data_IF_541353180725
#
_entry.id   IF_541353180725
#
_cell.length_a   1.000
_cell.length_b   1.000
_cell.length_c   1.000
_cell.angle_alpha   90.00
_cell.angle_beta   90.00
_cell.angle_gamma   90.00
#
_symmetry.space_group_name_H-M   'P 1'
#
loop_
_entity.id
_entity.type
_entity.pdbx_description
1 polymer ?
#
# COMPACT_ATOMS: atom_id res chain seq x y z
N UNK A 1 -23.11 -83.96 3.52
CA UNK A 1 -22.11 -82.97 3.75
C UNK A 1 -21.86 -82.26 2.69
N UNK A 2 -21.98 -80.96 2.99
CA UNK A 2 -21.36 -80.03 1.49
C UNK A 2 -20.31 -79.66 1.30
N UNK A 3 -19.36 -80.32 0.71
CA UNK A 3 -17.76 -79.33 0.37
C UNK A 3 -18.19 -78.76 -0.37
N UNK A 4 -18.18 -77.40 0.25
CA UNK A 4 -18.03 -76.13 -0.80
C UNK A 4 -16.48 -75.86 -0.78
N UNK A 5 -15.79 -75.53 -1.68
CA UNK A 5 -14.38 -75.17 -2.50
C UNK A 5 -14.06 -74.17 -1.35
N UNK A 6 -13.08 -74.33 -0.75
CA UNK A 6 -11.89 -73.53 0.25
C UNK A 6 -11.47 -72.86 -0.26
N UNK A 7 -10.63 -73.13 -2.20
CA UNK A 7 -9.85 -72.39 -2.82
C UNK A 7 -10.43 -70.77 -2.60
N UNK A 8 -11.81 -70.48 -3.32
CA UNK A 8 -12.59 -68.74 -2.96
C UNK A 8 -12.44 -68.73 -1.76
N UNK A 9 -12.15 -68.64 -1.08
CA UNK A 9 -12.29 -68.57 0.49
C UNK A 9 -10.54 -67.81 0.69
N UNK A 10 -9.90 -68.65 0.54
CA UNK A 10 -8.48 -68.48 0.48
C UNK A 10 -7.84 -67.23 -0.66
N UNK A 11 -8.76 -66.84 -1.42
CA UNK A 11 -8.39 -65.77 -2.85
C UNK A 11 -8.98 -64.96 -2.45
N UNK A 12 -10.56 -65.05 -1.51
CA UNK A 12 -10.98 -63.76 -1.09
C UNK A 12 -10.53 -63.37 0.12
N UNK A 13 -9.52 -63.91 0.91
CA UNK A 13 -8.48 -63.59 2.22
C UNK A 13 -7.47 -62.82 1.58
N UNK A 14 -6.92 -63.10 0.68
CA UNK A 14 -5.22 -62.74 -0.32
C UNK A 14 -6.15 -61.55 -0.64
N UNK A 15 -7.14 -61.27 -1.61
CA UNK A 15 -7.79 -60.03 -2.39
C UNK A 15 -7.96 -58.87 -1.32
N UNK A 16 -8.10 -59.80 -0.57
CA UNK A 16 -9.21 -58.37 0.75
C UNK A 16 -7.34 -57.85 1.85
N UNK A 17 -6.82 -58.61 1.61
CA UNK A 17 -4.65 -58.55 2.31
C UNK A 17 -4.23 -57.76 0.98
N UNK A 18 -4.58 -58.19 -0.39
CA UNK A 18 -3.74 -57.76 -0.94
C UNK A 18 -4.11 -56.13 -1.30
N UNK A 19 -5.71 -55.75 -1.20
CA UNK A 19 -6.74 -54.44 -1.14
C UNK A 19 -6.67 -53.92 0.13
N UNK A 20 -5.59 -53.89 1.33
CA UNK A 20 -5.92 -53.15 2.81
C UNK A 20 -4.49 -52.88 2.67
N UNK A 21 -3.30 -53.52 2.38
CA UNK A 21 -1.91 -53.55 1.91
C UNK A 21 -2.10 -52.28 0.53
N UNK A 22 -2.63 -52.28 -0.55
CA UNK A 22 -2.61 -51.37 -1.31
C UNK A 22 -3.19 -49.92 -0.90
N UNK A 23 -4.29 -50.05 0.02
CA UNK A 23 -4.81 -48.70 0.59
C UNK A 23 -3.88 -48.23 1.10
N UNK A 24 -3.14 -48.91 1.93
CA UNK A 24 -2.13 -48.37 2.77
C UNK A 24 -0.77 -47.57 2.10
N UNK A 25 -0.47 -48.40 1.58
CA UNK A 25 0.50 -47.81 0.52
C UNK A 25 0.00 -46.45 -0.15
N UNK A 26 -1.16 -46.41 -0.53
CA UNK A 26 -1.53 -45.32 -1.22
C UNK A 26 -2.04 -43.97 -0.34
N UNK A 27 -2.11 -44.45 1.00
CA UNK A 27 -1.90 -43.04 1.72
C UNK A 27 -0.47 -42.58 2.29
N UNK A 28 0.34 -43.75 2.39
CA UNK A 28 1.25 -42.81 2.52
C UNK A 28 1.89 -42.02 1.67
N UNK A 29 1.89 -42.83 0.36
CA UNK A 29 2.41 -42.07 -1.02
C UNK A 29 1.45 -40.75 -0.51
N UNK A 30 0.17 -40.41 -1.22
CA UNK A 30 -0.29 -39.44 -0.65
C UNK A 30 0.37 -38.29 0.14
N UNK A 31 0.97 -38.63 1.65
CA UNK A 31 1.42 -37.79 2.87
C UNK A 31 2.75 -37.81 1.91
N UNK A 32 3.68 -38.37 1.39
CA UNK A 32 5.05 -38.12 0.76
C UNK A 32 4.81 -36.98 -0.28
N UNK A 33 3.88 -36.90 -1.32
CA UNK A 33 3.88 -36.10 -2.14
C UNK A 33 3.75 -34.97 -1.73
N UNK A 34 2.63 -34.84 -0.79
CA UNK A 34 2.23 -33.64 -0.27
C UNK A 34 2.88 -33.00 0.29
N UNK A 35 4.31 -33.71 1.19
CA UNK A 35 5.51 -32.90 2.26
C UNK A 35 6.41 -32.59 0.86
N UNK A 36 6.69 -33.22 -0.22
CA UNK A 36 7.14 -32.82 -1.11
C UNK A 36 6.86 -31.61 -1.67
N UNK A 37 5.20 -31.44 -2.05
CA UNK A 37 4.84 -30.14 -2.39
C UNK A 37 4.67 -28.97 -1.61
N UNK A 38 4.89 -29.40 -0.32
CA UNK A 38 4.76 -28.25 0.52
C UNK A 38 6.64 -27.66 0.44
N UNK A 39 7.47 -28.87 0.35
CA UNK A 39 9.14 -28.45 0.38
C UNK A 39 9.15 -27.88 -0.90
N UNK A 40 8.70 -28.35 -1.84
CA UNK A 40 9.21 -27.09 -3.33
C UNK A 40 8.64 -25.61 -2.76
N UNK A 41 6.84 -25.97 -2.45
CA UNK A 41 6.77 -24.48 -2.56
C UNK A 41 7.49 -23.52 -1.47
N UNK A 42 8.07 -23.78 -0.01
CA UNK A 42 8.72 -23.48 0.44
C UNK A 42 10.32 -22.88 -0.41
N UNK A 43 10.78 -23.96 -0.84
CA UNK A 43 11.89 -22.80 -1.69
C UNK A 43 11.36 -22.33 -2.68
N UNK A 44 10.32 -22.44 -3.61
CA UNK A 44 9.77 -21.43 -4.48
C UNK A 44 10.09 -20.27 -4.21
N UNK A 45 9.51 -19.50 -2.88
CA UNK A 45 9.31 -18.49 -2.30
C UNK A 45 8.30 -17.41 -2.84
N UNK A 46 7.17 -19.05 -2.61
CA UNK A 46 5.82 -18.04 -2.96
C UNK A 46 5.28 -17.48 -2.40
N UNK A 47 4.74 -16.06 -2.66
CA UNK A 47 4.26 -15.00 -2.22
C UNK A 47 2.91 -15.52 -1.40
N UNK A 48 2.82 -15.77 -0.19
CA UNK A 48 1.44 -15.55 0.44
C UNK A 48 0.67 -15.04 0.13
N UNK A 49 -0.84 -15.40 -0.36
CA UNK A 49 -1.94 -14.39 -0.49
C UNK A 49 -2.01 -13.70 0.34
N UNK A 50 -2.42 -13.38 1.71
CA UNK A 50 -2.54 -12.64 2.94
C UNK A 50 -1.23 -11.79 3.05
N UNK A 51 -0.10 -11.99 2.43
CA UNK A 51 0.94 -10.92 2.25
C UNK A 51 0.76 -10.03 0.79
N UNK A 52 0.54 -10.77 -0.28
CA UNK A 52 0.11 -10.24 -1.46
C UNK A 52 -1.02 -9.09 -1.37
N UNK A 53 -1.69 -9.25 -0.38
CA UNK A 53 -2.93 -8.43 -0.11
C UNK A 53 -2.50 -7.46 0.54
N UNK A 54 -2.29 -7.66 1.38
CA UNK A 54 -1.06 -6.48 2.57
C UNK A 54 -0.27 -5.57 1.62
N UNK A 55 0.69 -6.24 1.07
CA UNK A 55 1.51 -5.36 -0.17
C UNK A 55 1.22 -4.70 -1.55
N UNK A 56 -0.16 -5.39 -1.58
CA UNK A 56 -1.15 -4.76 -2.58
C UNK A 56 -1.66 -3.03 -2.21
N UNK A 57 -2.45 -2.84 -1.25
CA UNK A 57 -2.74 -2.69 -0.01
C UNK A 57 -1.97 -0.82 -0.27
N UNK A 58 -0.47 -1.70 0.18
CA UNK A 58 0.28 -0.40 1.09
C UNK A 58 1.23 -0.12 -0.18
N UNK A 59 1.21 -0.94 -1.68
CA UNK A 59 1.41 -0.01 -2.91
C UNK A 59 0.23 1.41 -3.00
N UNK A 60 -0.88 1.08 -3.24
CA UNK A 60 -1.85 1.68 -3.18
C UNK A 60 -2.06 3.02 -2.67
N UNK A 61 -1.94 3.08 -1.32
CA UNK A 61 -1.36 3.81 0.08
C UNK A 61 -0.15 4.49 -0.46
N UNK A 62 0.85 3.76 -1.30
CA UNK A 62 1.71 4.59 -1.49
C UNK A 62 1.98 5.59 -2.86
N UNK A 63 0.93 4.96 -3.59
CA UNK A 63 0.85 5.68 -4.67
C UNK A 63 -0.10 7.12 -4.12
N UNK A 64 -0.83 6.70 -3.53
CA UNK A 64 -2.24 7.75 -3.32
C UNK A 64 -0.90 9.00 -2.11
N UNK A 65 -0.05 8.37 -1.49
CA UNK A 65 0.35 9.48 -0.53
C UNK A 65 1.48 10.18 -1.69
N UNK A 66 2.36 9.70 -2.58
CA UNK A 66 2.99 10.44 -3.55
C UNK A 66 2.56 11.23 -4.46
N UNK A 67 1.05 11.53 -4.59
CA UNK A 67 0.49 12.06 -5.76
C UNK A 67 0.08 13.39 -4.74
N UNK A 68 -0.49 13.26 -3.80
CA UNK A 68 -0.50 14.39 -2.28
C UNK A 68 0.92 15.23 -2.46
N UNK A 69 1.99 13.89 -2.03
CA UNK A 69 3.06 15.20 -1.73
C UNK A 69 3.47 15.89 -3.15
N UNK A 70 3.35 15.59 -4.36
CA UNK A 70 4.50 16.58 -5.55
C UNK A 70 3.04 17.32 -5.42
N UNK A 71 1.72 17.08 -5.52
CA UNK A 71 0.64 18.00 -5.36
C UNK A 71 1.28 19.56 -4.22
N UNK A 72 1.55 19.13 -3.28
CA UNK A 72 1.60 19.73 -2.47
C UNK A 72 3.52 20.44 -2.42
N UNK A 73 4.72 20.00 -3.21
CA UNK A 73 5.56 20.33 -3.30
C UNK A 73 5.30 21.23 -4.64
N UNK A 74 5.04 21.01 -5.69
CA UNK A 74 4.42 22.06 -7.01
C UNK A 74 4.18 23.10 -6.27
N UNK A 75 2.74 23.12 -5.24
CA UNK A 75 2.26 24.12 -4.92
C UNK A 75 3.61 24.76 -4.20
N UNK A 76 4.63 24.37 -3.24
CA UNK A 76 5.36 25.50 -2.32
C UNK A 76 6.18 25.53 -3.50
N UNK A 77 6.76 25.08 -4.36
CA UNK A 77 7.60 25.31 -5.70
C UNK A 77 7.11 26.64 -6.46
N UNK A 78 6.26 26.69 -6.60
CA UNK A 78 5.12 27.85 -6.69
C UNK A 78 5.47 28.99 -6.44
N UNK A 79 4.93 29.07 -5.05
CA UNK A 79 5.26 30.21 -3.75
C UNK A 79 6.53 30.48 -3.44
N UNK A 80 7.30 29.85 -3.65
CA UNK A 80 8.79 30.11 -3.24
C UNK A 80 9.26 30.93 -4.89
N UNK A 81 8.60 31.01 -6.09
CA UNK A 81 9.22 31.59 -7.29
C UNK A 81 8.91 32.46 -7.24
N UNK A 82 7.32 32.51 -6.22
CA UNK A 82 6.35 34.44 -6.49
C UNK A 82 7.30 35.08 -5.40
N UNK A 83 7.68 34.53 -4.96
CA UNK A 83 8.39 35.41 -3.43
C UNK A 83 9.67 35.70 -4.30
N UNK A 84 10.20 34.70 -4.76
CA UNK A 84 11.73 35.31 -5.53
C UNK A 84 11.95 36.27 -6.45
N UNK A 85 10.13 35.94 -6.95
CA UNK A 85 10.48 37.27 -8.05
C UNK A 85 10.08 38.61 -7.62
N UNK A 86 9.28 38.28 -6.33
CA UNK A 86 8.93 39.76 -5.52
C UNK A 86 10.29 40.37 -4.49
N UNK A 87 10.71 39.67 -4.64
CA UNK A 87 12.30 40.18 -3.92
C UNK A 87 13.27 40.68 -4.82
N UNK A 88 13.09 40.06 -5.58
CA UNK A 88 14.24 40.67 -6.91
C UNK A 88 13.43 41.78 -8.19
N UNK A 89 12.15 41.88 -7.67
CA UNK A 89 11.58 43.36 -8.32
C UNK A 89 12.25 44.28 -7.90
N UNK A 90 12.50 45.13 -8.38
CA UNK A 90 12.69 46.63 -7.50
C UNK A 90 11.78 47.37 -6.49
N UNK A 91 12.19 47.65 -5.82
CA UNK A 91 11.21 48.21 -4.64
C UNK A 91 10.85 50.31 -5.67
N UNK A 92 10.37 49.62 -6.65
CA UNK A 92 9.93 51.20 -7.09
C UNK A 92 8.90 51.04 -8.16
N UNK A 93 7.42 50.46 -7.25
CA UNK A 93 6.14 50.48 -7.92
C UNK A 93 5.20 50.72 -6.47
N UNK A 94 5.85 51.72 -5.33
CA UNK A 94 4.80 52.09 -4.97
C UNK A 94 4.46 53.58 -5.56
N UNK A 95 3.00 53.71 -5.82
CA UNK A 95 2.48 55.00 -6.91
C UNK A 95 3.66 55.96 -6.64
N UNK A 96 3.60 56.67 -7.67
CA UNK A 96 3.43 57.89 -8.31
C UNK A 96 1.90 57.89 -8.33
N UNK A 97 1.42 58.39 -7.35
CA UNK A 97 -0.03 59.73 -7.51
C UNK A 97 0.28 61.45 -6.74
N UNK A 98 0.86 61.77 -7.37
CA UNK A 98 0.68 63.57 -7.21
C UNK A 98 -0.48 64.17 -7.78
N UNK A 99 -1.74 64.27 -7.33
CA UNK A 99 -2.17 65.64 -7.95
C UNK A 99 -1.62 66.53 -6.91
N UNK A 100 -1.19 67.60 -7.47
CA UNK A 100 -0.47 68.39 -7.48
C UNK A 100 -1.87 69.79 -6.69
N UNK A 101 -1.24 70.48 -6.01
CA UNK A 101 -1.86 71.69 -4.86
C UNK A 101 -3.54 72.19 -5.25
N UNK A 102 -4.00 72.05 -4.11
CA UNK A 102 -5.27 73.06 -3.60
C UNK A 102 -5.39 72.84 -2.29
N UNK A 103 -5.17 73.84 -1.76
CA UNK A 103 -5.00 74.97 -0.16
C UNK A 103 -5.27 74.38 1.25
N UNK A 104 -4.21 75.25 1.99
CA UNK A 104 -4.43 75.14 3.40
C UNK A 104 -5.59 75.05 3.75
N UNK A 105 -5.86 74.23 5.73
CA UNK A 105 -6.35 74.78 6.43
C UNK A 105 -5.96 73.69 8.04
N UNK A 106 -5.40 73.96 8.78
CA UNK A 106 -5.97 72.88 10.12
C UNK A 106 -4.90 72.79 10.29
N UNK A 107 -4.54 72.96 11.30
CA UNK A 107 -3.39 72.41 12.94
C UNK A 107 -3.93 72.65 13.44
N UNK A 108 -4.97 71.44 14.36
CA UNK A 108 -5.64 70.83 15.29
C UNK A 108 -5.59 69.76 15.76
N UNK A 109 -4.08 69.16 16.82
CA UNK A 109 -4.43 69.73 17.52
C UNK A 109 -5.18 68.69 18.82
N UNK A 110 -4.67 67.12 18.67
CA UNK A 110 -5.45 66.51 19.99
C UNK A 110 -4.14 65.33 19.57
N UNK A 111 -3.37 65.56 20.79
CA UNK A 111 -1.91 64.05 21.32
C UNK A 111 -3.04 63.69 22.79
N UNK A 112 -4.06 63.11 22.66
CA UNK A 112 -4.96 63.21 24.07
C UNK A 112 -5.69 61.70 23.63
N UNK A 113 -5.23 60.22 23.53
CA UNK A 113 -5.95 59.04 23.47
C UNK A 113 -4.96 57.83 23.49
N UNK A 114 -4.05 58.10 24.80
CA UNK A 114 -3.80 56.27 25.02
C UNK A 114 -4.81 55.49 25.19
N UNK A 115 -4.46 54.40 26.11
CA UNK A 115 -2.88 53.62 26.38
C UNK A 115 -3.37 52.23 25.60
N UNK A 116 -2.04 51.48 26.33
CA UNK A 116 -1.72 49.55 26.56
C UNK A 116 -2.64 48.64 25.96
#
# INVERSE_FOLDING_TARGET
MSDRPRFFDDLAGVAGGAFSALAGVKEEINTLVRSRVDEVLGQLQVVRREEFEVIRELAANARAASEDAEQRIGALERRVADLEEAQTAPAHATGKATPDSGEATGWSGDSSAFPN
#
